data_IF_200876485014
#
_entry.id   IF_200876485014
#
_cell.length_a   1.000
_cell.length_b   1.000
_cell.length_c   1.000
_cell.angle_alpha   90.00
_cell.angle_beta   90.00
_cell.angle_gamma   90.00
#
_symmetry.space_group_name_H-M   'P 1'
#
loop_
_entity.id
_entity.type
_entity.pdbx_description
1 polymer ?
#
# COMPACT_ATOMS: atom_id res chain seq x y z
N UNK A 1 15.45 23.68 3.63
CA UNK A 1 14.28 23.77 3.45
C UNK A 1 13.66 24.79 2.48
N UNK A 2 13.18 24.31 1.06
CA UNK A 2 12.50 25.48 0.41
C UNK A 2 10.94 26.12 0.85
N UNK A 3 10.41 24.97 1.57
CA UNK A 3 9.11 25.14 2.06
C UNK A 3 8.52 24.13 2.88
N UNK A 4 7.65 24.55 3.41
CA UNK A 4 6.85 23.69 4.52
C UNK A 4 5.37 23.73 4.67
N UNK A 5 4.39 22.65 4.87
CA UNK A 5 2.83 23.51 4.34
C UNK A 5 2.81 22.51 6.07
N UNK A 6 1.83 23.13 7.12
CA UNK A 6 1.36 22.46 7.74
C UNK A 6 0.04 22.10 8.21
N UNK A 7 0.02 20.75 7.71
CA UNK A 7 -1.35 20.22 7.30
C UNK A 7 -2.12 20.07 7.97
N UNK A 8 -2.36 20.01 9.03
CA UNK A 8 -2.99 20.22 10.88
C UNK A 8 -3.47 21.53 10.78
N UNK A 9 -2.42 22.37 10.72
CA UNK A 9 -3.05 23.97 10.82
C UNK A 9 -3.83 24.57 9.45
N UNK A 10 -3.49 24.06 8.20
CA UNK A 10 -3.54 24.72 7.11
C UNK A 10 -5.23 23.99 6.68
N UNK A 11 -5.00 22.84 6.72
CA UNK A 11 -6.68 21.95 6.50
C UNK A 11 -7.65 21.34 7.63
N UNK A 12 -7.41 21.71 9.06
CA UNK A 12 -7.62 21.12 10.24
C UNK A 12 -7.81 19.89 10.32
N UNK A 13 -6.32 19.21 9.46
CA UNK A 13 -6.18 17.81 9.75
C UNK A 13 -6.79 17.08 11.04
N UNK A 14 -8.06 15.98 11.13
CA UNK A 14 -8.10 15.54 12.47
C UNK A 14 -7.67 13.93 12.70
N UNK A 15 -6.57 13.82 13.37
CA UNK A 15 -6.25 12.36 13.72
C UNK A 15 -7.65 11.42 13.53
N UNK A 16 -7.43 10.71 12.84
CA UNK A 16 -8.29 9.10 12.21
C UNK A 16 -7.83 8.33 13.36
N UNK A 17 -7.75 7.46 13.36
CA UNK A 17 -7.81 6.24 14.57
C UNK A 17 -6.33 5.80 14.31
N UNK A 18 -5.57 5.40 13.28
CA UNK A 18 -4.39 5.42 13.17
C UNK A 18 -3.72 6.20 13.33
N UNK A 19 -3.96 7.52 12.56
CA UNK A 19 -3.15 8.47 11.66
C UNK A 19 -3.35 8.54 10.44
N UNK A 20 -2.29 9.38 9.64
CA UNK A 20 -1.57 9.00 8.17
C UNK A 20 -0.61 8.52 8.28
N UNK A 21 -0.55 8.23 6.36
CA UNK A 21 0.70 7.43 6.43
C UNK A 21 1.63 7.60 5.17
N UNK A 22 0.30 7.97 3.97
CA UNK A 22 0.36 8.14 2.64
C UNK A 22 1.86 9.03 2.36
N UNK A 23 2.32 8.54 1.46
CA UNK A 23 3.80 9.02 0.78
C UNK A 23 3.11 10.20 -0.73
N UNK A 24 3.38 11.35 -0.60
CA UNK A 24 2.95 12.04 -1.81
C UNK A 24 3.74 11.64 -3.44
N UNK A 25 2.72 12.05 -4.26
CA UNK A 25 3.39 11.64 -5.14
C UNK A 25 3.45 12.86 -6.39
N UNK A 26 4.95 12.99 -7.72
CA UNK A 26 5.21 13.90 -8.11
C UNK A 26 4.74 13.64 -9.13
N UNK A 27 4.19 14.30 -9.97
CA UNK A 27 3.09 14.59 -11.45
C UNK A 27 3.84 16.08 -12.16
N UNK A 28 4.10 16.21 -13.29
CA UNK A 28 4.92 17.65 -13.87
C UNK A 28 5.25 18.59 -12.33
N UNK A 29 5.00 19.41 -12.52
CA UNK A 29 5.03 20.52 -11.23
C UNK A 29 4.06 20.65 -10.30
N UNK A 30 3.57 19.56 -10.08
CA UNK A 30 2.87 19.05 -8.81
C UNK A 30 3.43 17.83 -8.18
N UNK A 31 2.98 18.34 -6.70
CA UNK A 31 3.08 17.33 -5.79
C UNK A 31 2.04 17.48 -4.98
N UNK A 32 1.07 15.63 -5.48
CA UNK A 32 -0.28 15.74 -5.17
C UNK A 32 -0.01 14.88 -3.72
N UNK A 33 -0.72 15.04 -2.50
CA UNK A 33 -0.72 14.69 -1.37
C UNK A 33 -2.48 13.97 -1.22
N UNK A 34 -2.27 13.04 -0.17
CA UNK A 34 -3.80 12.52 0.45
C UNK A 34 -3.43 13.41 1.98
N UNK A 35 -4.37 14.57 2.15
CA UNK A 35 -4.19 15.40 3.31
C UNK A 35 -5.40 15.04 4.33
N UNK A 36 -6.72 14.49 3.80
CA UNK A 36 -7.43 14.19 4.04
C UNK A 36 -8.25 15.62 5.71
N UNK A 37 -8.28 16.65 4.97
CA UNK A 37 -8.87 17.89 5.77
C UNK A 37 -9.94 17.82 6.59
N UNK A 38 -10.41 18.37 7.27
CA UNK A 38 -11.70 18.21 8.17
C UNK A 38 -12.68 20.13 8.02
N UNK A 39 -13.75 20.02 8.22
CA UNK A 39 -14.40 21.38 8.61
C UNK A 39 -13.66 22.09 9.86
N UNK A 40 -13.40 23.57 9.91
CA UNK A 40 -13.37 24.20 11.42
C UNK A 40 -13.92 23.36 12.27
N UNK A 41 -15.25 23.59 12.22
CA UNK A 41 -16.24 22.90 13.20
C UNK A 41 -16.53 22.14 13.48
N UNK A 42 -15.52 20.74 13.00
CA UNK A 42 -16.00 19.50 13.10
C UNK A 42 -15.84 18.99 14.72
N UNK A 43 -16.10 18.56 15.30
CA UNK A 43 -15.96 18.48 17.07
C UNK A 43 -15.17 17.23 16.82
N UNK A 44 -13.79 17.14 17.70
CA UNK A 44 -13.03 16.40 17.74
C UNK A 44 -14.09 14.59 18.29
N UNK A 45 -13.09 13.80 17.20
CA UNK A 45 -13.16 12.61 16.95
C UNK A 45 -13.67 12.03 18.35
N UNK A 46 -15.00 11.25 18.74
CA UNK A 46 -15.06 10.35 20.08
C UNK A 46 -15.18 9.05 18.96
N UNK A 47 -15.35 8.04 20.01
CA UNK A 47 -15.98 6.46 20.03
C UNK A 47 -16.33 6.53 19.08
N UNK A 48 -17.95 7.06 19.14
CA UNK A 48 -19.24 7.03 17.89
C UNK A 48 -18.95 7.52 16.76
N UNK A 49 -17.97 7.97 16.48
CA UNK A 49 -18.05 9.39 15.32
C UNK A 49 -16.57 9.51 14.97
N UNK A 50 -15.87 8.82 13.60
CA UNK A 50 -14.72 9.16 13.60
C UNK A 50 -14.95 11.29 12.93
N UNK A 51 -13.98 11.70 12.44
CA UNK A 51 -14.12 13.00 11.59
C UNK A 51 -15.00 13.22 10.44
N UNK A 52 -15.50 14.38 9.87
CA UNK A 52 -15.84 14.52 8.76
C UNK A 52 -14.63 15.12 7.99
N UNK A 53 -14.58 14.52 6.70
CA UNK A 53 -14.20 15.31 5.57
C UNK A 53 -14.73 16.78 5.15
N UNK A 54 -13.48 17.43 4.74
CA UNK A 54 -13.70 18.73 4.09
C UNK A 54 -13.45 18.41 2.60
N UNK A 55 -13.39 19.43 1.47
CA UNK A 55 -12.72 19.53 -0.08
C UNK A 55 -11.21 19.80 -0.24
N UNK A 56 -10.64 19.11 1.28
CA UNK A 56 -8.76 18.82 0.74
C UNK A 56 -8.11 17.61 1.40
N UNK A 57 -9.98 16.60 0.74
CA UNK A 57 -9.17 15.16 1.17
C UNK A 57 -8.07 14.80 -0.09
N UNK A 58 -7.92 15.28 -1.14
CA UNK A 58 -6.40 15.04 -2.04
C UNK A 58 -6.36 16.37 -2.12
N UNK A 59 -4.72 17.06 -1.89
CA UNK A 59 -4.49 18.24 -2.11
C UNK A 59 -2.94 18.50 -3.24
N UNK A 60 -3.45 19.43 -4.21
CA UNK A 60 -1.92 19.34 -5.36
C UNK A 60 -1.62 20.06 -4.65
N UNK A 61 0.08 20.57 -4.43
CA UNK A 61 0.81 21.58 -4.22
C UNK A 61 1.57 21.87 -5.34
N UNK A 62 2.45 23.14 -5.66
CA UNK A 62 2.96 23.14 -6.68
C UNK A 62 4.51 23.02 -5.57
N UNK A 63 5.17 21.71 -6.38
CA UNK A 63 6.23 21.31 -6.06
C UNK A 63 7.45 21.83 -5.34
N UNK A 64 7.36 23.07 -6.08
CA UNK A 64 8.78 24.20 -5.88
C UNK A 64 8.21 25.19 -4.95
N UNK A 65 6.67 25.59 -4.57
CA UNK A 65 6.63 26.60 -3.66
C UNK A 65 6.09 25.69 -2.33
N UNK A 66 5.20 24.87 -2.25
CA UNK A 66 4.39 24.38 -1.62
C UNK A 66 2.68 25.00 -1.90
N UNK A 67 2.42 26.35 -2.63
CA UNK A 67 1.31 26.75 -2.74
C UNK A 67 0.17 25.55 -3.26
N UNK A 68 -1.11 25.41 -2.68
CA UNK A 68 -2.12 25.03 -3.12
C UNK A 68 -2.62 24.98 -4.94
N UNK A 69 -2.63 24.28 -5.42
CA UNK A 69 -3.08 24.05 -7.42
C UNK A 69 -4.53 24.11 -7.32
N UNK A 70 -5.13 22.60 -6.45
CA UNK A 70 -6.47 22.67 -6.43
C UNK A 70 -6.59 21.41 -5.14
N UNK A 71 -7.64 21.24 -4.65
CA UNK A 71 -7.92 20.61 -3.76
C UNK A 71 -9.28 19.81 -4.09
N UNK A 72 -9.36 18.54 -3.90
CA UNK A 72 -10.65 18.02 -3.98
C UNK A 72 -10.66 17.09 -3.44
N UNK A 73 -12.46 16.22 -3.16
CA UNK A 73 -12.58 15.04 -2.72
C UNK A 73 -13.07 15.53 -0.91
N UNK A 74 -14.05 14.92 -0.46
CA UNK A 74 -14.88 15.19 0.97
C UNK A 74 -13.88 13.47 1.81
N UNK A 75 -13.02 13.20 0.98
CA UNK A 75 -12.49 11.60 1.53
C UNK A 75 -11.50 12.39 2.49
N UNK A 76 -11.29 11.48 3.91
CA UNK A 76 -10.28 11.58 4.90
C UNK A 76 -9.13 10.44 4.65
N UNK A 77 -7.93 11.25 4.90
CA UNK A 77 -6.88 10.23 4.46
C UNK A 77 -6.83 8.97 5.16
N UNK A 78 -5.46 8.15 4.88
CA UNK A 78 -5.84 7.03 4.83
C UNK A 78 -3.66 6.99 5.09
N UNK A 79 -3.54 5.05 4.66
CA UNK A 79 -1.71 4.94 4.64
C UNK A 79 -1.61 5.03 3.05
N UNK A 80 -2.71 4.06 2.01
CA UNK A 80 -2.57 4.09 0.96
C UNK A 80 -1.80 5.33 0.18
N UNK A 81 -0.45 5.05 -0.56
CA UNK A 81 -0.13 5.86 -1.43
C UNK A 81 -0.78 6.25 -2.57
N UNK A 82 -0.96 7.81 -3.57
CA UNK A 82 -1.52 7.87 -5.06
C UNK A 82 -0.47 7.60 -5.87
N UNK A 83 -1.51 6.44 -6.59
CA UNK A 83 -0.40 5.65 -7.66
C UNK A 83 -1.22 6.06 -9.46
N UNK A 84 -0.11 6.63 -9.88
CA UNK A 84 -0.31 6.79 -11.08
C UNK A 84 -0.36 5.98 -12.25
N UNK A 85 -0.68 6.62 -13.24
CA UNK A 85 -0.68 5.37 -14.44
C UNK A 85 -1.48 6.32 -15.73
N UNK A 86 -1.24 5.52 -16.92
CA UNK A 86 -1.28 5.97 -18.33
C UNK A 86 -2.22 4.87 -18.75
N UNK A 87 -3.66 5.07 -19.02
CA UNK A 87 -4.48 4.02 -19.32
C UNK A 87 -5.13 4.46 -20.72
N UNK A 88 -5.26 3.80 -21.95
CA UNK A 88 -5.79 4.04 -23.18
C UNK A 88 -5.42 5.42 -23.54
N UNK A 89 -4.40 6.22 -23.41
CA UNK A 89 -3.52 7.60 -23.61
C UNK A 89 -4.51 8.62 -22.47
N UNK A 90 -5.26 8.45 -21.43
CA UNK A 90 -5.50 9.02 -20.65
C UNK A 90 -4.63 9.26 -19.11
N UNK A 91 -3.99 9.89 -18.68
CA UNK A 91 -3.50 9.88 -17.16
C UNK A 91 -4.21 10.12 -15.79
N UNK A 92 -3.63 9.38 -15.13
CA UNK A 92 -4.56 8.89 -13.98
C UNK A 92 -3.96 9.06 -12.41
N UNK A 93 -4.37 9.49 -12.05
CA UNK A 93 -3.84 9.21 -10.35
C UNK A 93 -5.33 8.16 -9.55
N UNK A 94 -4.72 7.42 -8.75
CA UNK A 94 -5.44 6.22 -7.94
C UNK A 94 -5.50 6.60 -6.71
N UNK A 95 -6.43 7.38 -5.62
CA UNK A 95 -5.78 7.42 -4.63
C UNK A 95 -7.07 6.57 -3.37
N UNK A 96 -6.17 5.56 -3.14
CA UNK A 96 -7.40 5.00 -1.99
C UNK A 96 -7.25 5.47 -0.48
N UNK A 97 -8.32 6.52 -0.96
CA UNK A 97 -8.55 7.06 0.86
C UNK A 97 -9.34 6.03 1.80
N UNK A 98 -10.05 6.83 2.87
CA UNK A 98 -10.33 6.53 3.86
C UNK A 98 -11.68 5.40 3.32
N UNK A 99 -12.72 6.58 2.51
CA UNK A 99 -14.07 5.78 2.22
C UNK A 99 -13.74 4.82 1.19
N UNK A 100 -12.70 5.00 0.00
CA UNK A 100 -12.53 4.00 -1.01
C UNK A 100 -11.86 4.85 -2.02
N UNK A 101 -11.68 4.02 -2.84
CA UNK A 101 -10.85 4.08 -4.11
C UNK A 101 -11.00 5.44 -4.74
N UNK A 102 -10.61 6.75 -5.08
CA UNK A 102 -10.74 7.44 -6.14
C UNK A 102 -10.06 7.86 -7.54
N UNK A 103 -10.62 7.92 -8.51
CA UNK A 103 -9.75 7.86 -9.80
C UNK A 103 -10.05 9.03 -10.60
N UNK A 104 -9.26 9.98 -10.50
CA UNK A 104 -8.91 11.03 -10.84
C UNK A 104 -7.74 11.70 -12.53
N UNK A 105 -8.13 12.97 -12.83
CA UNK A 105 -7.09 13.32 -13.61
C UNK A 105 -5.97 14.11 -12.80
N UNK A 106 -4.71 13.87 -12.46
CA UNK A 106 -3.96 14.75 -11.74
C UNK A 106 -3.51 15.94 -12.12
N UNK A 107 -3.41 16.09 -13.78
CA UNK A 107 -3.43 17.46 -14.25
C UNK A 107 -4.40 18.58 -13.74
N UNK A 108 -5.26 18.45 -13.28
CA UNK A 108 -6.56 19.30 -12.92
C UNK A 108 -7.18 19.04 -11.43
N UNK A 109 -7.19 17.85 -10.80
CA UNK A 109 -8.31 16.93 -9.95
C UNK A 109 -9.41 16.71 -10.49
N UNK A 110 -9.50 16.93 -11.65
CA UNK A 110 -11.10 16.39 -11.97
C UNK A 110 -11.37 14.85 -11.90
N UNK A 111 -12.24 14.36 -10.66
CA UNK A 111 -12.29 12.97 -10.30
C UNK A 111 -13.49 12.66 -11.49
N UNK A 112 -12.91 11.28 -12.22
CA UNK A 112 -13.47 10.34 -13.17
C UNK A 112 -14.64 9.48 -12.14
N UNK A 113 -14.18 9.18 -11.45
CA UNK A 113 -15.05 8.01 -10.40
C UNK A 113 -15.07 7.91 -8.88
N UNK A 114 -15.49 7.14 -8.13
CA UNK A 114 -15.50 6.75 -6.97
C UNK A 114 -15.81 5.22 -6.51
N UNK A 115 -15.22 4.27 -5.83
CA UNK A 115 -15.57 3.55 -5.40
C UNK A 115 -15.57 3.61 -4.00
N UNK A 116 -16.26 3.20 -3.25
CA UNK A 116 -16.54 2.86 -1.80
C UNK A 116 -16.22 1.42 -1.09
N UNK A 117 -15.53 1.77 -0.63
CA UNK A 117 -14.21 0.18 -0.22
C UNK A 117 -13.50 0.74 1.11
N UNK A 118 -14.44 0.27 2.27
CA UNK A 118 -13.80 0.39 3.84
C UNK A 118 -14.35 -0.81 4.53
N UNK A 119 -14.06 -1.10 5.57
CA UNK A 119 -14.69 -1.67 6.48
C UNK A 119 -15.29 -0.65 7.33
N UNK A 120 -16.53 -1.57 8.19
CA UNK A 120 -17.23 -0.89 8.83
C UNK A 120 -17.13 -0.42 10.33
N UNK A 121 -16.19 -0.51 10.80
CA UNK A 121 -15.15 -0.13 11.82
C UNK A 121 -14.72 0.65 11.80
N UNK A 122 -14.19 1.41 13.44
CA UNK A 122 -13.54 2.81 13.38
C UNK A 122 -11.85 2.58 13.25
N UNK A 123 -11.87 1.20 13.59
CA UNK A 123 -10.29 0.63 13.84
C UNK A 123 -9.89 0.36 12.13
N UNK A 124 -10.35 0.77 11.07
CA UNK A 124 -9.79 0.31 10.14
C UNK A 124 -9.25 1.44 8.94
N UNK A 125 -7.84 1.09 8.14
CA UNK A 125 -7.64 1.99 7.21
C UNK A 125 -7.34 1.03 5.91
N UNK A 126 -7.22 1.80 4.84
CA UNK A 126 -6.77 1.55 3.58
C UNK A 126 -5.17 1.38 3.35
N UNK A 127 -4.39 0.62 3.69
CA UNK A 127 -2.15 1.05 3.66
C UNK A 127 -2.05 0.30 2.22
N UNK A 128 -2.76 -0.74 1.99
CA UNK A 128 -1.96 -0.91 0.46
C UNK A 128 -2.35 -0.30 -0.59
N UNK A 129 -1.57 0.04 -1.60
CA UNK A 129 -1.51 1.25 -2.35
C UNK A 129 -2.25 0.07 -3.77
N UNK A 130 -2.72 0.73 -4.50
CA UNK A 130 -3.32 0.57 -5.57
C UNK A 130 -2.63 -0.16 -6.70
N UNK A 131 -2.65 -1.44 -6.86
CA UNK A 131 -2.35 -2.44 -8.21
C UNK A 131 -2.68 -2.17 -9.38
N UNK A 132 -2.06 -1.23 -10.10
CA UNK A 132 -2.37 -0.63 -11.77
C UNK A 132 -2.08 -1.77 -12.39
N UNK A 133 -2.39 -2.42 -13.39
CA UNK A 133 -2.59 -2.96 -14.77
C UNK A 133 -3.07 -3.08 -15.94
N UNK A 134 -2.55 -2.62 -16.70
CA UNK A 134 -3.45 -1.99 -18.14
C UNK A 134 -4.56 -1.36 -17.63
N UNK A 135 -5.90 -1.70 -17.85
CA UNK A 135 -6.90 -0.86 -16.99
C UNK A 135 -7.42 -1.41 -16.04
N UNK A 136 -6.82 -2.23 -15.17
CA UNK A 136 -7.33 -3.09 -14.22
C UNK A 136 -6.56 -2.48 -12.90
N UNK A 137 -7.69 -2.37 -11.92
CA UNK A 137 -7.43 -1.78 -10.59
C UNK A 137 -7.32 -2.85 -9.46
N UNK A 138 -6.59 -3.00 -8.63
CA UNK A 138 -6.43 -4.36 -7.53
C UNK A 138 -6.72 -3.25 -6.56
N UNK A 139 -7.10 -3.27 -5.10
CA UNK A 139 -7.43 -2.60 -4.00
C UNK A 139 -7.68 -3.47 -2.76
N UNK A 140 -7.33 -3.48 -1.81
CA UNK A 140 -7.46 -4.66 -0.55
C UNK A 140 -7.47 -3.52 0.85
N UNK A 141 -7.83 -4.87 1.88
CA UNK A 141 -8.00 -4.00 3.07
C UNK A 141 -8.19 -5.40 4.32
N UNK A 142 -7.82 -5.31 5.25
CA UNK A 142 -7.31 -6.00 5.77
C UNK A 142 -9.10 -6.03 7.36
N UNK A 143 -9.92 -5.46 7.09
CA UNK A 143 -10.25 -5.32 8.17
C UNK A 143 -12.09 -5.65 7.89
N UNK A 144 -13.04 -5.72 6.61
CA UNK A 144 -13.76 -6.01 6.23
C UNK A 144 -13.81 -6.69 4.69
N UNK A 145 -14.00 -5.63 3.92
CA UNK A 145 -14.59 -6.07 2.61
C UNK A 145 -13.36 -6.86 1.70
N UNK A 146 -11.99 -6.70 2.22
CA UNK A 146 -11.19 -7.83 1.33
C UNK A 146 -10.38 -7.08 0.31
N UNK A 147 -10.62 -7.25 -0.71
CA UNK A 147 -9.91 -6.93 -2.19
C UNK A 147 -11.25 -6.98 -3.03
N UNK A 148 -10.91 -6.36 -4.24
CA UNK A 148 -11.39 -5.59 -5.33
C UNK A 148 -10.64 -5.77 -6.52
N UNK A 149 -11.02 -6.41 -7.95
CA UNK A 149 -10.38 -5.62 -8.84
C UNK A 149 -11.27 -5.02 -9.73
N UNK A 150 -11.30 -3.70 -10.28
CA UNK A 150 -11.88 -2.93 -11.25
C UNK A 150 -11.10 -3.02 -12.47
N UNK A 151 -11.78 -2.58 -13.63
CA UNK A 151 -11.79 -2.17 -14.69
C UNK A 151 -12.01 -0.73 -14.80
N UNK A 152 -11.45 0.08 -15.19
CA UNK A 152 -11.62 1.84 -15.30
C UNK A 152 -11.71 2.25 -16.58
N UNK A 153 -12.72 3.41 -16.70
CA UNK A 153 -12.98 4.72 -18.06
C UNK A 153 -12.77 5.18 -17.86
N UNK A 154 -12.65 5.85 -18.89
CA UNK A 154 -13.33 7.52 -18.44
C UNK A 154 -14.92 8.01 -17.52
N UNK A 155 -14.87 8.60 -16.39
CA UNK A 155 -16.20 8.12 -16.06
C UNK A 155 -16.88 7.52 -14.90
N UNK A 156 -15.97 6.05 -15.37
CA UNK A 156 -16.25 4.50 -14.29
C UNK A 156 -15.54 3.86 -14.45
N UNK A 157 -16.00 3.18 -12.78
CA UNK A 157 -15.06 2.04 -13.16
C UNK A 157 -16.29 0.76 -12.52
N UNK A 158 -15.83 -0.42 -13.38
CA UNK A 158 -16.49 -1.89 -13.28
C UNK A 158 -15.97 -2.63 -12.47
N UNK A 159 -16.85 -3.55 -11.60
CA UNK A 159 -16.34 -4.69 -10.68
C UNK A 159 -16.12 -5.96 -11.98
N UNK A 160 -14.74 -6.30 -11.73
CA UNK A 160 -14.30 -8.01 -12.49
C UNK A 160 -14.79 -8.42 -11.67
N UNK A 161 -14.37 -8.56 -10.27
CA UNK A 161 -14.67 -9.72 -8.82
C UNK A 161 -14.49 -8.68 -7.49
N UNK A 162 -15.24 -8.92 -6.35
CA UNK A 162 -14.81 -8.77 -5.32
C UNK A 162 -14.93 -9.59 -3.97
N UNK A 163 -14.64 -9.55 -3.40
CA UNK A 163 -14.52 -10.22 -1.77
C UNK A 163 -15.66 -9.73 -0.87
N UNK A 164 -16.24 -8.53 -1.38
CA UNK A 164 -17.28 -8.10 0.06
C UNK A 164 -18.23 -8.69 -0.16
N UNK A 165 -18.78 -9.76 -0.68
CA UNK A 165 -19.92 -11.31 -0.15
C UNK A 165 -18.96 -12.42 0.38
N UNK A 166 -17.76 -12.48 0.52
CA UNK A 166 -17.19 -13.75 0.85
C UNK A 166 -16.65 -13.64 2.24
N UNK A 167 -17.20 -15.01 2.80
CA UNK A 167 -16.56 -15.00 4.39
C UNK A 167 -15.36 -14.78 4.52
N UNK A 168 -14.74 -14.42 5.47
CA UNK A 168 -13.25 -14.28 6.07
C UNK A 168 -12.09 -15.13 5.55
N UNK A 169 -12.71 -16.21 5.75
CA UNK A 169 -11.59 -17.25 5.36
C UNK A 169 -11.51 -17.45 3.62
N UNK A 170 -12.54 -16.88 2.73
CA UNK A 170 -12.43 -16.95 2.02
C UNK A 170 -12.33 -16.06 0.62
N UNK A 171 -12.28 -14.70 1.32
CA UNK A 171 -11.46 -13.24 0.92
C UNK A 171 -10.10 -14.13 0.18
N UNK A 172 -10.10 -13.23 -1.38
CA UNK A 172 -8.65 -13.73 -2.35
C UNK A 172 -7.94 -13.16 -1.71
N UNK A 173 -7.50 -11.97 -1.19
CA UNK A 173 -6.57 -11.25 -0.37
C UNK A 173 -6.89 -10.60 1.24
N UNK A 174 -6.10 -9.78 1.48
CA UNK A 174 -7.15 -9.08 2.80
C UNK A 174 -5.38 -8.46 3.20
N UNK A 175 -4.92 -7.66 2.20
CA UNK A 175 -3.40 -6.97 2.54
C UNK A 175 -3.96 -6.14 3.75
N UNK A 176 -2.50 -5.71 4.93
CA UNK A 176 -2.80 -4.94 5.91
C UNK A 176 -2.06 -3.68 5.78
N UNK A 177 -0.99 -3.66 4.93
CA UNK A 177 -0.13 -2.57 4.41
C UNK A 177 0.73 -2.58 3.21
N UNK A 178 1.18 -4.05 3.36
CA UNK A 178 1.75 -4.81 2.03
C UNK A 178 1.09 -4.76 0.66
N UNK A 179 1.12 -4.00 -0.17
CA UNK A 179 1.34 -4.07 -1.31
C UNK A 179 1.49 -5.28 -2.00
N UNK A 180 0.65 -6.11 -2.43
CA UNK A 180 0.70 -6.97 -3.20
C UNK A 180 1.37 -7.14 -5.14
N UNK A 181 2.23 -7.91 -5.28
CA UNK A 181 3.07 -7.67 -6.48
C UNK A 181 2.10 -8.60 -7.70
N UNK A 182 2.23 -7.75 -8.70
CA UNK A 182 1.65 -8.52 -10.16
C UNK A 182 2.99 -9.35 -10.73
N UNK A 183 2.85 -10.51 -11.13
CA UNK A 183 4.04 -10.59 -12.15
C UNK A 183 2.90 -11.88 -12.86
N UNK A 184 3.12 -11.64 -14.26
CA UNK A 184 2.43 -12.77 -15.44
C UNK A 184 1.11 -12.95 -15.50
N UNK A 185 0.52 -12.05 -15.00
CA UNK A 185 -1.37 -12.99 -14.85
C UNK A 185 -1.40 -13.34 -13.34
N UNK A 186 -0.38 -13.16 -12.44
CA UNK A 186 -0.60 -13.73 -11.07
C UNK A 186 -0.62 -12.07 -10.20
N UNK A 187 -1.18 -12.30 -9.13
CA UNK A 187 -0.55 -11.47 -7.72
C UNK A 187 -0.43 -12.20 -6.26
N UNK A 188 0.75 -11.56 -5.99
CA UNK A 188 1.67 -11.51 -4.77
C UNK A 188 1.05 -11.30 -3.77
N UNK A 189 1.14 -11.78 -2.50
CA UNK A 189 0.78 -10.99 -1.46
C UNK A 189 0.90 -11.21 0.11
N UNK A 190 0.66 -10.59 0.78
CA UNK A 190 0.49 -11.37 2.17
C UNK A 190 -0.63 -10.38 2.64
N UNK A 191 -2.13 -11.62 3.27
CA UNK A 191 -2.79 -11.32 3.87
C UNK A 191 -3.26 -11.78 4.89
N UNK A 192 -3.93 -11.00 5.75
CA UNK A 192 -4.08 -11.11 7.28
C UNK A 192 -3.96 -9.80 8.11
N UNK A 193 -4.50 -9.70 8.99
CA UNK A 193 -4.63 -8.75 10.23
C UNK A 193 -3.61 -9.00 11.00
N UNK A 194 -3.10 -10.07 11.56
CA UNK A 194 -1.93 -10.18 12.23
C UNK A 194 -1.32 -11.43 11.83
N UNK A 195 -0.24 -11.51 12.83
CA UNK A 195 1.33 -12.80 12.19
C UNK A 195 0.74 -14.39 12.47
N UNK A 196 -0.41 -14.34 13.25
CA UNK A 196 -0.89 -15.43 13.69
C UNK A 196 -1.92 -16.36 12.42
N UNK A 197 -2.50 -15.28 11.72
CA UNK A 197 -3.26 -16.05 10.54
C UNK A 197 -2.45 -15.34 9.34
N UNK A 198 -1.31 -14.51 9.05
CA UNK A 198 -0.91 -14.10 8.19
C UNK A 198 -0.43 -15.50 7.02
N UNK A 199 -0.76 -15.14 5.62
CA UNK A 199 -0.61 -16.06 4.96
C UNK A 199 0.12 -15.36 3.56
N UNK A 200 1.12 -15.63 2.97
CA UNK A 200 1.89 -15.26 1.73
C UNK A 200 0.82 -16.12 0.83
N UNK A 201 0.20 -15.06 -0.14
CA UNK A 201 -0.62 -15.69 -1.08
C UNK A 201 -0.86 -15.08 -2.80
N UNK A 202 -1.05 -16.30 -3.83
CA UNK A 202 -0.89 -16.23 -5.12
C UNK A 202 -2.23 -16.02 -5.53
N UNK A 203 -2.74 -15.31 -6.42
CA UNK A 203 -4.00 -15.01 -6.93
C UNK A 203 -3.84 -15.28 -8.33
N UNK A 204 -4.68 -16.15 -9.32
CA UNK A 204 -4.84 -15.60 -10.60
C UNK A 204 -5.82 -13.90 -10.36
N UNK A 205 -5.50 -13.15 -11.17
CA UNK A 205 -5.24 -11.52 -11.12
C UNK A 205 -6.96 -11.12 -12.16
N UNK A 206 -7.06 -12.63 -13.23
CA UNK A 206 -8.36 -12.18 -13.66
C UNK A 206 -9.76 -12.51 -12.96
N UNK A 207 -9.53 -13.21 -11.76
CA UNK A 207 -10.57 -13.93 -11.22
C UNK A 207 -10.71 -14.12 -9.78
N UNK A 208 -9.66 -13.59 -9.29
CA UNK A 208 -9.38 -13.34 -7.66
C UNK A 208 -9.02 -14.79 -7.24
N UNK A 209 -9.07 -15.90 -7.99
CA UNK A 209 -8.93 -18.02 -7.38
C UNK A 209 -7.60 -17.84 -6.98
N UNK A 210 -7.48 -18.54 -5.40
CA UNK A 210 -6.29 -18.22 -4.65
C UNK A 210 -5.82 -19.70 -5.53
N UNK A 211 -4.52 -19.32 -6.15
CA UNK A 211 -3.63 -20.76 -6.35
C UNK A 211 -2.74 -21.31 -5.65
N UNK A 212 -2.80 -20.99 -4.56
CA UNK A 212 -2.05 -21.34 -3.50
C UNK A 212 -1.45 -20.32 -2.26
N UNK A 213 -1.74 -20.71 -0.64
CA UNK A 213 -1.77 -20.27 0.38
C UNK A 213 -0.20 -20.51 1.36
N UNK A 214 0.56 -19.63 1.93
CA UNK A 214 1.87 -20.24 2.52
C UNK A 214 1.19 -19.64 4.10
N UNK A 215 0.83 -20.52 5.42
CA UNK A 215 1.00 -20.07 6.50
C UNK A 215 2.05 -20.20 7.28
N UNK A 216 2.77 -19.29 8.36
CA UNK A 216 4.09 -19.72 9.50
C UNK A 216 4.77 -19.09 8.92
N UNK A 217 4.57 -17.52 7.93
CA UNK A 217 5.46 -16.54 8.04
C UNK A 217 5.75 -15.79 8.33
N UNK A 218 4.88 -15.30 9.12
CA UNK A 218 3.81 -14.01 9.66
C UNK A 218 3.76 -12.97 8.81
N UNK A 219 3.31 -12.01 9.05
CA UNK A 219 2.86 -10.75 7.59
C UNK A 219 4.13 -10.70 7.03
N UNK A 220 4.32 -10.20 5.73
CA UNK A 220 5.19 -10.41 4.93
C UNK A 220 5.49 -9.32 3.81
N UNK A 221 6.65 -8.72 3.42
CA UNK A 221 6.31 -7.35 2.78
C UNK A 221 7.42 -8.26 1.88
N UNK A 222 6.97 -7.96 0.34
CA UNK A 222 7.96 -8.31 -0.59
C UNK A 222 8.64 -7.48 -1.40
N UNK A 223 10.07 -7.59 -1.75
CA UNK A 223 10.12 -7.23 -3.18
C UNK A 223 10.83 -7.98 -4.32
N UNK A 224 10.59 -7.61 -5.64
CA UNK A 224 10.53 -8.55 -7.00
C UNK A 224 12.01 -8.03 -7.15
N UNK A 225 12.73 -8.85 -7.38
CA UNK A 225 14.61 -8.72 -8.36
C UNK A 225 14.37 -10.28 -8.67
N UNK A 226 14.46 -9.92 -10.07
CA UNK A 226 15.02 -10.77 -11.33
C UNK A 226 14.01 -12.58 -11.12
N UNK A 227 12.98 -12.52 -11.09
CA UNK A 227 11.78 -13.69 -10.75
C UNK A 227 12.13 -14.61 -9.55
N UNK A 228 12.42 -13.28 -8.88
CA UNK A 228 12.67 -13.96 -7.15
C UNK A 228 11.89 -12.54 -6.35
N UNK A 229 11.24 -13.04 -4.98
CA UNK A 229 11.01 -12.36 -4.06
C UNK A 229 11.93 -12.44 -2.98
N UNK A 230 12.62 -11.02 -2.82
CA UNK A 230 13.03 -10.95 -1.49
C UNK A 230 11.47 -10.56 -0.15
N UNK A 231 11.48 -11.68 0.67
CA UNK A 231 10.01 -11.60 1.30
C UNK A 231 11.11 -11.40 2.78
N UNK A 232 10.50 -10.26 3.06
CA UNK A 232 10.58 -9.92 4.77
C UNK A 232 9.82 -10.24 5.62
N UNK A 233 9.61 -11.60 6.93
CA UNK A 233 8.62 -11.74 7.57
C UNK A 233 8.82 -10.71 8.64
N UNK A 234 8.21 -10.35 9.68
CA UNK A 234 8.12 -9.10 10.69
C UNK A 234 8.95 -9.74 12.00
N UNK A 235 9.05 -11.00 11.85
CA UNK A 235 10.35 -11.76 12.73
C UNK A 235 11.34 -11.51 12.12
N UNK A 236 12.10 -10.98 11.64
CA UNK A 236 13.25 -10.19 10.68
C UNK A 236 13.89 -11.37 10.26
N UNK A 237 13.06 -12.32 9.62
CA UNK A 237 13.60 -13.33 8.66
C UNK A 237 13.36 -13.24 7.18
N UNK A 238 14.77 -12.94 6.39
CA UNK A 238 14.65 -12.85 5.41
C UNK A 238 14.32 -14.35 4.59
N UNK A 239 13.87 -14.12 3.06
CA UNK A 239 13.27 -15.45 2.39
C UNK A 239 13.70 -15.09 1.13
N UNK A 240 14.35 -15.39 0.14
CA UNK A 240 14.68 -15.97 -1.10
C UNK A 240 13.26 -16.61 -1.79
N UNK A 241 12.34 -15.86 -2.22
CA UNK A 241 11.46 -17.03 -3.32
C UNK A 241 11.45 -16.90 -4.69
N UNK A 242 11.02 -18.04 -5.50
CA UNK A 242 11.04 -17.90 -6.64
C UNK A 242 10.00 -17.55 -6.98
N UNK A 243 9.57 -16.90 -7.87
CA UNK A 243 8.09 -16.56 -8.73
C UNK A 243 7.69 -17.86 -9.49
N UNK A 244 6.57 -18.42 -8.56
CA UNK A 244 6.04 -19.46 -9.30
C UNK A 244 4.15 -19.52 -9.06
N UNK A 245 3.79 -19.30 -10.30
CA UNK A 245 2.21 -19.61 -9.79
C UNK A 245 1.48 -20.82 -8.73
N UNK A 246 2.26 -22.08 -9.27
CA UNK A 246 1.60 -22.97 -9.10
C UNK A 246 2.26 -23.65 -7.63
N UNK A 247 2.58 -22.96 -7.46
CA UNK A 247 3.25 -23.45 -5.58
C UNK A 247 4.16 -22.03 -5.39
N UNK A 248 4.49 -22.58 -3.89
CA UNK A 248 5.09 -21.66 -3.00
C UNK A 248 6.49 -22.18 -3.47
N UNK A 249 7.72 -21.30 -3.31
CA UNK A 249 9.16 -21.98 -3.89
C UNK A 249 10.20 -21.24 -2.90
N UNK A 250 10.42 -21.47 -1.99
CA UNK A 250 11.29 -21.10 -0.99
C UNK A 250 13.00 -21.69 -1.56
N UNK A 251 13.80 -20.86 -1.67
CA UNK A 251 15.10 -21.28 -2.50
C UNK A 251 15.99 -21.54 -1.45
N UNK A 252 16.03 -20.20 0.00
CA UNK A 252 16.88 -19.85 0.41
C UNK A 252 16.33 -19.27 1.68
N UNK A 253 16.81 -19.01 2.94
CA UNK A 253 16.33 -18.46 4.14
C UNK A 253 17.51 -17.91 4.98
N UNK A 254 17.23 -16.80 5.69
CA UNK A 254 18.01 -16.34 6.76
C UNK A 254 17.86 -15.33 7.60
N UNK A 255 18.08 -15.83 8.88
CA UNK A 255 18.06 -14.96 9.94
C UNK A 255 18.96 -14.02 10.19
N UNK A 256 19.05 -12.55 9.91
CA UNK A 256 20.33 -11.89 10.30
C UNK A 256 20.78 -11.52 11.70
N UNK A 257 21.72 -12.13 11.68
CA UNK A 257 22.44 -12.29 13.00
C UNK A 257 24.23 -12.09 13.08
N UNK A 258 24.09 -11.27 14.25
CA UNK A 258 26.16 -10.70 14.50
C UNK A 258 26.85 -12.36 14.68
N UNK A 259 28.29 -11.57 14.75
CA UNK A 259 29.37 -12.68 14.72
C UNK A 259 29.21 -13.94 13.85
N UNK A 260 28.65 -13.67 12.55
CA UNK A 260 28.92 -14.55 11.65
C UNK A 260 27.62 -15.62 11.86
N UNK A 261 26.54 -14.75 12.18
CA UNK A 261 25.36 -15.96 12.56
C UNK A 261 25.07 -16.69 13.97
N UNK A 262 26.03 -16.36 15.02
CA UNK A 262 25.93 -16.56 16.05
C UNK A 262 25.23 -15.89 16.87
N UNK A 263 25.71 -14.87 17.01
CA UNK A 263 24.99 -13.62 17.80
C UNK A 263 23.57 -13.36 18.34
N UNK A 264 23.32 -12.39 18.74
CA UNK A 264 22.09 -11.92 18.52
C UNK A 264 20.91 -11.50 17.21
N UNK A 265 20.01 -11.42 17.19
CA UNK A 265 19.61 -11.24 15.71
C UNK A 265 19.72 -9.73 15.76
N UNK A 266 20.16 -9.18 14.44
CA UNK A 266 20.32 -8.03 13.83
C UNK A 266 19.01 -6.66 13.60
N UNK A 267 17.82 -7.94 13.66
CA UNK A 267 16.46 -7.05 13.34
C UNK A 267 15.58 -7.09 14.73
N UNK A 268 15.36 -6.04 15.34
CA UNK A 268 14.37 -6.43 16.18
C UNK A 268 12.65 -6.65 15.52
N UNK A 269 11.83 -7.29 16.00
CA UNK A 269 10.33 -6.88 15.39
C UNK A 269 9.63 -6.10 16.16
N UNK A 270 8.85 -5.20 15.27
CA UNK A 270 8.35 -5.38 14.34
C UNK A 270 8.77 -5.10 12.97
N UNK A 271 9.27 -6.08 11.85
CA UNK A 271 9.95 -5.84 10.79
C UNK A 271 9.45 -5.44 9.64
N UNK A 272 8.69 -4.38 9.90
CA UNK A 272 6.84 -3.69 8.99
C UNK A 272 7.25 -3.35 7.48
N UNK A 273 9.03 -2.71 7.35
CA UNK A 273 9.21 -1.73 6.31
C UNK A 273 9.35 -2.86 5.39
N UNK A 274 9.27 -2.72 3.88
CA UNK A 274 9.98 -3.41 2.58
C UNK A 274 10.91 -3.20 2.68
N UNK A 275 11.63 -4.48 2.27
CA UNK A 275 12.92 -4.42 1.61
C UNK A 275 13.51 -3.62 0.72
N UNK A 276 14.30 -2.88 0.65
CA UNK A 276 14.33 -1.96 -0.50
C UNK A 276 16.12 -2.60 -1.21
N UNK A 277 15.98 -2.13 -2.60
CA UNK A 277 17.52 -2.18 -3.09
C UNK A 277 18.09 -1.43 -4.24
N UNK A 278 19.12 -0.86 -3.70
CA UNK A 278 19.40 0.06 -4.23
C UNK A 278 21.17 -0.06 -4.44
N UNK A 279 21.17 0.14 -6.05
CA UNK A 279 22.92 0.04 -6.50
C UNK A 279 23.85 -1.67 -5.71
N UNK A 280 23.17 -2.55 -5.97
CA UNK A 280 23.55 -3.73 -5.26
C UNK A 280 23.73 -3.92 -3.67
N UNK A 281 22.64 -2.80 -2.98
CA UNK A 281 23.07 -2.87 -1.79
C UNK A 281 21.30 -3.23 -1.07
N UNK A 282 21.39 -4.07 -0.48
CA UNK A 282 19.56 -4.71 0.04
C UNK A 282 19.49 -4.12 1.51
N UNK A 283 18.39 -3.23 1.83
CA UNK A 283 18.56 -2.42 2.92
C UNK A 283 17.01 -3.50 3.79
N UNK A 284 17.24 -3.39 5.15
CA UNK A 284 16.20 -4.33 5.66
C UNK A 284 16.10 -3.09 7.05
N UNK A 285 14.74 -2.90 7.83
CA UNK A 285 14.57 -2.49 8.98
C UNK A 285 13.46 -3.44 9.66
N UNK A 286 14.03 -3.03 10.96
CA UNK A 286 13.82 -3.39 12.23
C UNK A 286 12.87 -2.73 12.97
N UNK A 287 12.67 -2.52 14.06
CA UNK A 287 12.18 -1.78 14.80
C UNK A 287 12.80 -0.72 15.46
N UNK A 288 13.93 -0.80 15.53
CA UNK A 288 15.38 0.08 15.98
C UNK A 288 16.68 0.01 15.33
N UNK A 289 16.92 -0.37 14.47
CA UNK A 289 17.74 -0.78 13.33
C UNK A 289 17.59 -0.75 11.86
N UNK A 290 18.68 -0.48 10.96
CA UNK A 290 18.64 -0.33 9.88
C UNK A 290 20.05 -1.13 9.29
N UNK A 291 19.85 -2.43 8.80
CA UNK A 291 20.60 -3.32 8.01
C UNK A 291 20.61 -3.17 6.78
N UNK A 292 22.21 -3.37 6.26
CA UNK A 292 22.33 -3.08 4.98
C UNK A 292 23.36 -4.22 4.34
N UNK A 293 22.83 -5.37 3.47
CA UNK A 293 23.43 -6.48 2.86
C UNK A 293 24.22 -5.98 2.02
N UNK A 294 25.52 -6.51 1.18
CA UNK A 294 25.98 -6.30 0.12
C UNK A 294 25.03 -7.58 -0.95
N UNK A 295 24.15 -6.91 -1.57
CA UNK A 295 23.48 -8.08 -2.51
C UNK A 295 24.50 -8.97 -3.96
N UNK A 296 25.12 -7.85 -4.65
CA UNK A 296 25.49 -7.87 -5.68
C UNK A 296 27.23 -7.48 -5.35
N UNK A 297 27.63 -8.27 -4.96
CA UNK A 297 29.34 -8.06 -4.84
C UNK A 297 30.27 -7.03 -5.97
N UNK A 298 30.41 -6.15 -5.61
CA UNK A 298 31.44 -4.93 -6.66
C UNK A 298 32.24 -5.85 -7.40
N UNK A 299 32.09 -5.93 -8.50
CA UNK A 299 32.60 -6.34 -9.62
C UNK A 299 33.92 -5.42 -9.35
N UNK A 300 35.32 -6.25 -9.05
CA UNK A 300 36.47 -5.63 -8.64
C UNK A 300 36.82 -5.17 -10.58
N UNK A 301 37.49 -3.78 -10.26
CA UNK A 301 37.61 -3.04 -11.67
C UNK A 301 39.29 -4.19 -12.38
#
# INVERSE_FOLDING_TARGET
MIWKVDTVADFHVRQNFFGVGSTPVIEGDLLIAQVGGSPPDDPAPNARFGPKGADSGIVAFDKYTGKVRYQVTDELASYASPVLATIDGQRWCFVLARGGLVGLRPATGKIEFRYPWRARILESVNASNPVVVGKRVFISETYGPGSALLEVQPGACKEIWTDKDKGIRDKSMRCHWNTPIYVDGYLYGCSGRHAEEAELRCLEWGSGTIRWRKRGLTRTSLLLVDRHFICLGEDGVLRLLKVDPNRYQEVSRVELRADGGRGEPLLNEPCWAAPILSHGLLYVRGADSLVCLELIPQTKP
#
